data_IF_948449530027
#
_entry.id   IF_948449530027
#
_cell.length_a   1.000
_cell.length_b   1.000
_cell.length_c   1.000
_cell.angle_alpha   90.00
_cell.angle_beta   90.00
_cell.angle_gamma   90.00
#
_symmetry.space_group_name_H-M   'P 1'
#
loop_
_entity.id
_entity.type
_entity.pdbx_description
1 polymer ?
#
# COMPACT_ATOMS: atom_id res chain seq x y z
N UNK A 1 49.01 50.89 -24.15
CA UNK A 1 48.96 51.22 -22.80
C UNK A 1 47.11 51.50 -22.99
N UNK A 2 46.54 50.45 -22.02
CA UNK A 2 44.93 49.61 -22.13
C UNK A 2 44.93 48.80 -20.99
N UNK A 3 44.75 48.87 -19.91
CA UNK A 3 44.22 47.71 -19.00
C UNK A 3 43.03 47.15 -19.35
N UNK A 4 42.60 46.43 -19.58
CA UNK A 4 41.37 45.72 -19.32
C UNK A 4 41.36 44.41 -18.15
N UNK A 5 40.59 44.69 -17.34
CA UNK A 5 40.17 44.44 -16.35
C UNK A 5 38.73 43.34 -16.52
N UNK A 6 38.88 42.21 -16.21
CA UNK A 6 37.82 41.20 -16.67
C UNK A 6 37.59 40.96 -15.40
N UNK A 7 35.90 41.23 -15.27
CA UNK A 7 35.38 40.79 -14.17
C UNK A 7 34.20 39.40 -14.54
N UNK A 8 35.24 38.26 -13.79
CA UNK A 8 34.90 36.90 -13.63
C UNK A 8 33.04 36.99 -12.71
N UNK A 9 31.95 36.63 -13.83
CA UNK A 9 30.68 36.69 -13.60
C UNK A 9 30.84 35.27 -12.43
N UNK A 10 30.18 35.43 -11.54
CA UNK A 10 29.22 34.24 -11.25
C UNK A 10 28.57 33.82 -11.40
N UNK A 11 28.18 32.19 -12.48
CA UNK A 11 26.86 32.10 -12.74
C UNK A 11 26.34 31.44 -11.33
N UNK A 12 25.63 32.02 -10.49
CA UNK A 12 24.59 31.36 -9.54
C UNK A 12 23.55 31.16 -10.90
N UNK A 13 23.71 29.48 -10.51
CA UNK A 13 22.39 28.78 -10.98
C UNK A 13 21.48 28.60 -10.15
N UNK A 14 20.15 29.77 -10.34
CA UNK A 14 18.71 29.68 -9.29
C UNK A 14 18.40 28.66 -9.95
N UNK A 15 18.07 27.29 -9.44
CA UNK A 15 17.14 26.20 -9.55
C UNK A 15 15.82 27.12 -9.66
N UNK A 16 15.02 26.89 -10.70
CA UNK A 16 14.05 27.67 -10.86
C UNK A 16 12.65 26.98 -10.30
N UNK A 17 11.72 27.34 -9.03
CA UNK A 17 10.93 26.77 -8.50
C UNK A 17 9.97 26.05 -9.44
N UNK A 18 9.84 26.39 -10.79
CA UNK A 18 8.91 25.93 -11.26
C UNK A 18 8.83 24.50 -11.93
N UNK A 19 10.25 23.66 -11.60
CA UNK A 19 10.18 22.41 -11.96
C UNK A 19 9.47 21.22 -11.13
N UNK A 20 9.22 21.96 -9.72
CA UNK A 20 9.22 21.24 -8.65
C UNK A 20 7.19 21.22 -8.80
N UNK A 21 6.65 22.13 -9.38
CA UNK A 21 5.13 22.39 -9.56
C UNK A 21 4.65 20.90 -10.68
N UNK A 22 5.36 20.31 -11.14
CA UNK A 22 4.87 19.48 -11.92
C UNK A 22 4.69 17.56 -12.07
N UNK A 23 5.10 17.78 -10.51
CA UNK A 23 4.98 16.22 -9.59
C UNK A 23 4.26 16.44 -8.41
N UNK A 24 3.27 17.34 -8.16
CA UNK A 24 2.64 17.31 -6.72
C UNK A 24 1.99 15.82 -6.61
N UNK A 25 2.45 15.21 -5.99
CA UNK A 25 1.46 13.93 -5.58
C UNK A 25 0.04 14.45 -5.29
N UNK A 26 -0.91 13.38 -5.60
CA UNK A 26 -2.42 13.54 -4.86
C UNK A 26 -2.40 13.11 -3.67
N UNK A 27 -2.75 13.70 -3.07
CA UNK A 27 -3.40 12.83 -1.81
C UNK A 27 -5.08 12.26 -1.92
N UNK A 28 -4.90 11.12 -1.96
CA UNK A 28 -6.48 10.33 -1.99
C UNK A 28 -7.77 11.14 -0.94
N UNK A 29 -7.23 11.72 -0.34
CA UNK A 29 -7.91 12.48 1.11
C UNK A 29 -8.65 13.52 -0.16
N UNK A 30 -8.00 14.60 -1.10
CA UNK A 30 -8.53 15.70 -1.81
C UNK A 30 -9.88 15.00 -2.49
N UNK A 31 -9.75 13.57 -3.06
CA UNK A 31 -10.64 13.27 -4.05
C UNK A 31 -12.26 12.49 -3.26
N UNK A 32 -12.00 12.81 -1.50
CA UNK A 32 -13.18 11.81 -0.99
C UNK A 32 -13.75 12.93 -0.05
N UNK A 33 -13.51 14.59 -0.31
CA UNK A 33 -14.72 15.87 0.23
C UNK A 33 -16.01 15.76 -0.45
N UNK A 34 -16.73 14.68 -0.74
CA UNK A 34 -17.79 15.06 -1.16
C UNK A 34 -19.32 13.94 -0.90
N UNK A 35 -18.39 12.86 0.48
CA UNK A 35 -19.41 12.28 1.05
C UNK A 35 -20.06 12.44 2.39
N UNK A 36 -20.42 13.29 2.91
CA UNK A 36 -21.21 12.79 4.62
C UNK A 36 -22.06 11.89 4.65
N UNK A 37 -22.02 11.13 5.26
CA UNK A 37 -22.84 9.86 6.04
C UNK A 37 -22.78 8.53 5.29
N UNK A 38 -22.29 8.16 5.45
CA UNK A 38 -22.63 6.43 6.22
C UNK A 38 -22.70 5.65 7.36
N UNK A 39 -23.35 5.73 8.07
CA UNK A 39 -23.16 5.33 9.74
C UNK A 39 -24.14 4.29 9.63
N UNK A 40 -23.87 3.26 9.60
CA UNK A 40 -24.60 1.58 9.59
C UNK A 40 -24.21 1.13 10.81
N UNK A 41 -25.23 1.16 11.83
CA UNK A 41 -24.57 0.03 12.89
C UNK A 41 -24.70 -1.30 12.70
N UNK A 42 -23.64 -2.06 12.34
CA UNK A 42 -23.99 -3.72 12.48
C UNK A 42 -23.22 -3.61 13.26
N UNK A 43 -23.86 -5.38 13.97
CA UNK A 43 -22.91 -5.69 15.17
C UNK A 43 -21.54 -6.71 14.76
N UNK A 44 -20.50 -6.21 16.04
CA UNK A 44 -18.96 -6.43 15.80
C UNK A 44 -19.08 -8.13 15.84
N UNK A 45 -18.83 -8.70 15.00
CA UNK A 45 -18.15 -10.11 14.49
C UNK A 45 -18.15 -10.54 13.30
N UNK A 46 -17.31 -9.71 12.00
CA UNK A 46 -17.09 -10.07 10.71
C UNK A 46 -15.96 -11.15 10.70
N UNK A 47 -16.20 -11.97 10.74
CA UNK A 47 -15.31 -12.96 10.09
C UNK A 47 -15.35 -13.67 8.90
N UNK A 48 -14.89 -13.02 7.73
CA UNK A 48 -14.71 -13.17 6.50
C UNK A 48 -14.59 -14.79 6.27
N UNK A 49 -15.48 -15.77 6.10
CA UNK A 49 -15.48 -16.89 5.78
C UNK A 49 -15.68 -17.11 4.41
N UNK A 50 -14.97 -16.73 3.99
CA UNK A 50 -14.95 -16.97 1.98
C UNK A 50 -15.62 -18.86 2.09
N UNK A 51 -16.92 -18.64 1.65
CA UNK A 51 -17.29 -19.79 1.12
C UNK A 51 -17.19 -20.21 0.01
N UNK A 52 -16.31 -21.10 0.05
CA UNK A 52 -15.82 -22.18 -1.55
C UNK A 52 -17.12 -23.13 -1.46
N UNK A 53 -17.68 -22.48 -2.34
CA UNK A 53 -18.88 -23.53 -2.91
C UNK A 53 -18.02 -25.36 -3.67
N UNK A 54 -18.53 -26.11 -2.77
CA UNK A 54 -18.32 -27.43 -2.61
C UNK A 54 -18.18 -27.90 -4.39
N UNK A 55 -16.53 -28.11 -4.43
CA UNK A 55 -16.10 -29.11 -5.40
C UNK A 55 -16.63 -30.81 -4.79
N UNK A 56 -17.86 -32.02 -5.30
CA UNK A 56 -18.07 -32.69 -5.26
C UNK A 56 -16.55 -34.14 -5.28
N UNK A 57 -15.86 -34.00 -4.40
CA UNK A 57 -14.70 -34.95 -4.54
C UNK A 57 -14.97 -36.28 -3.51
N UNK A 58 -14.53 -37.55 -4.13
CA UNK A 58 -15.30 -39.24 -3.89
C UNK A 58 -14.85 -39.05 -1.98
N UNK A 59 -15.87 -39.64 -1.37
CA UNK A 59 -15.55 -39.18 0.13
C UNK A 59 -14.35 -40.61 1.08
N UNK A 60 -13.74 -41.27 0.51
CA UNK A 60 -12.98 -42.03 0.62
C UNK A 60 -11.57 -42.07 1.30
N UNK A 61 -11.33 -40.87 1.20
CA UNK A 61 -9.69 -39.98 1.53
C UNK A 61 -9.60 -39.87 2.59
N UNK A 62 -9.27 -39.76 3.85
CA UNK A 62 -8.67 -38.77 4.76
C UNK A 62 -7.98 -37.57 4.61
N UNK A 63 -7.46 -37.75 3.42
CA UNK A 63 -6.59 -36.81 3.18
C UNK A 63 -6.90 -35.97 2.02
N UNK A 64 -7.49 -34.54 2.77
CA UNK A 64 -8.05 -33.76 1.50
C UNK A 64 -7.04 -32.33 1.19
N UNK A 65 -6.58 -32.11 -0.23
CA UNK A 65 -5.52 -30.90 -0.93
C UNK A 65 -6.03 -30.16 -0.09
N UNK A 66 -4.38 -29.39 1.07
CA UNK A 66 -4.69 -28.38 1.12
C UNK A 66 -3.97 -27.41 0.74
N UNK A 67 -3.97 -26.30 0.91
CA UNK A 67 -3.44 -25.03 0.16
C UNK A 67 -1.59 -24.86 1.05
N UNK A 68 -0.80 -25.30 0.37
CA UNK A 68 0.36 -25.20 0.97
C UNK A 68 0.56 -23.79 1.89
N UNK A 69 1.15 -23.70 2.76
CA UNK A 69 1.44 -22.55 3.42
C UNK A 69 2.54 -22.63 2.39
N UNK A 70 3.07 -21.63 2.20
CA UNK A 70 4.72 -20.86 1.64
C UNK A 70 5.41 -19.81 2.43
N UNK A 71 6.23 -21.03 3.13
CA UNK A 71 7.75 -19.41 3.67
C UNK A 71 8.28 -19.54 3.13
N UNK A 72 9.22 -18.22 3.42
CA UNK A 72 10.65 -17.93 2.52
C UNK A 72 11.98 -18.72 3.50
N UNK A 73 12.12 -19.69 2.29
CA UNK A 73 13.76 -19.94 3.12
C UNK A 73 14.77 -19.34 4.04
N UNK A 74 14.97 -17.53 3.49
CA UNK A 74 15.22 -16.72 4.21
C UNK A 74 15.13 -16.57 5.31
N UNK A 75 14.20 -16.44 5.61
CA UNK A 75 13.11 -15.81 7.19
C UNK A 75 13.70 -16.64 7.91
N UNK A 76 14.22 -15.75 9.16
CA UNK A 76 14.87 -16.11 10.57
C UNK A 76 13.52 -16.57 11.19
N UNK A 77 13.47 -17.58 12.54
CA UNK A 77 12.68 -17.98 13.18
C UNK A 77 13.20 -17.01 13.78
N UNK A 78 14.40 -16.77 14.60
CA UNK A 78 14.51 -15.94 15.64
C UNK A 78 13.69 -14.38 15.35
N UNK A 79 14.03 -13.78 14.33
CA UNK A 79 13.47 -12.72 14.36
C UNK A 79 12.53 -12.46 14.20
N UNK A 80 11.25 -13.54 13.53
CA UNK A 80 10.18 -13.60 13.60
C UNK A 80 9.78 -13.89 14.90
N UNK A 81 9.95 -14.51 15.62
CA UNK A 81 9.64 -14.59 17.32
C UNK A 81 9.79 -13.40 18.57
N UNK A 82 11.51 -12.61 18.12
CA UNK A 82 11.32 -11.27 18.64
C UNK A 82 10.46 -10.38 18.25
N UNK A 83 10.01 -10.31 16.77
CA UNK A 83 8.81 -9.37 16.37
C UNK A 83 7.54 -9.81 16.65
N UNK A 84 7.34 -10.88 16.63
CA UNK A 84 5.94 -11.21 17.89
C UNK A 84 5.88 -11.26 19.07
N UNK A 85 6.76 -10.86 19.85
CA UNK A 85 6.94 -10.60 21.49
C UNK A 85 6.85 -9.30 21.13
N UNK A 86 7.55 -8.35 20.72
CA UNK A 86 7.66 -6.74 20.79
C UNK A 86 6.26 -6.72 20.48
N UNK A 87 5.55 -6.85 19.27
CA UNK A 87 4.14 -6.26 19.08
C UNK A 87 2.85 -6.72 19.73
N UNK A 88 3.42 -8.35 20.84
CA UNK A 88 2.46 -8.58 21.14
C UNK A 88 1.89 -7.85 22.64
N UNK A 89 2.91 -6.84 23.07
CA UNK A 89 2.89 -5.95 23.92
C UNK A 89 2.10 -4.64 23.42
N UNK A 90 1.39 -4.47 22.73
CA UNK A 90 0.60 -3.34 22.17
C UNK A 90 -0.85 -3.73 21.67
N UNK A 91 -1.72 -3.35 22.01
CA UNK A 91 -2.84 -3.31 21.74
C UNK A 91 -3.40 -3.52 20.56
N UNK A 92 -4.09 -3.85 19.80
CA UNK A 92 -4.50 -4.67 18.26
C UNK A 92 -4.96 -3.20 17.31
N UNK A 93 -5.94 -2.44 18.55
CA UNK A 93 -6.47 -1.20 18.40
C UNK A 93 -5.48 0.09 18.06
N UNK A 94 -3.99 -0.11 18.67
CA UNK A 94 -3.25 0.97 18.27
C UNK A 94 -1.86 0.47 17.16
N UNK A 95 -1.94 -0.58 16.20
CA UNK A 95 -1.04 -1.05 15.60
C UNK A 95 -2.19 -0.51 14.07
N UNK A 96 -0.84 0.57 13.91
CA UNK A 96 -0.70 0.74 11.99
C UNK A 96 -0.05 0.01 11.18
N UNK A 97 -0.26 -0.21 9.99
CA UNK A 97 0.54 -1.34 9.51
C UNK A 97 0.49 -0.25 7.89
N UNK A 98 1.60 0.07 7.66
CA UNK A 98 2.57 0.50 6.75
C UNK A 98 2.95 -0.17 5.25
N UNK A 99 2.38 0.49 4.24
CA UNK A 99 3.06 -0.22 2.88
C UNK A 99 2.83 0.57 1.52
N UNK A 100 3.60 -0.36 0.33
CA UNK A 100 3.30 0.57 -0.61
C UNK A 100 2.84 -0.18 -1.45
N UNK A 101 1.87 -0.48 -2.32
CA UNK A 101 1.64 -1.11 -3.27
C UNK A 101 1.62 -0.41 -4.63
N UNK A 102 2.29 -1.55 -5.63
CA UNK A 102 2.10 -0.51 -7.34
C UNK A 102 1.08 -1.14 -7.83
N UNK A 103 0.37 -0.51 -8.72
CA UNK A 103 -0.58 -0.89 -9.90
C UNK A 103 -0.91 -0.53 -11.39
N UNK A 104 -0.67 -1.41 -11.95
CA UNK A 104 -0.56 -1.44 -13.68
C UNK A 104 -2.57 -0.34 -13.74
N UNK A 105 -2.35 0.74 -14.50
CA UNK A 105 -3.58 1.50 -15.02
C UNK A 105 -4.23 0.23 -15.96
N UNK A 106 -4.02 -0.73 -16.41
CA UNK A 106 -4.32 -2.11 -17.15
C UNK A 106 -4.31 -3.00 -16.37
N UNK A 107 -5.59 -3.14 -15.69
CA UNK A 107 -5.72 -4.91 -14.86
C UNK A 107 -6.89 -4.98 -15.79
N UNK A 108 -6.41 -6.91 -16.37
CA UNK A 108 -7.19 -7.83 -16.83
C UNK A 108 -7.65 -8.85 -16.04
N UNK A 109 -8.73 -9.76 -16.17
CA UNK A 109 -8.71 -10.90 -15.30
C UNK A 109 -8.12 -12.09 -16.29
N UNK A 110 -7.60 -12.93 -15.28
CA UNK A 110 -6.17 -13.92 -15.83
C UNK A 110 -6.80 -15.17 -15.75
N UNK A 111 -8.01 -15.14 -15.37
CA UNK A 111 -9.26 -16.65 -15.75
C UNK A 111 -10.25 -16.33 -16.09
N UNK A 112 -11.18 -17.21 -16.58
CA UNK A 112 -12.38 -17.32 -17.06
C UNK A 112 -13.21 -18.76 -16.84
N UNK A 113 -14.45 -18.39 -16.94
CA UNK A 113 -15.15 -19.59 -16.63
C UNK A 113 -15.71 -20.62 -18.35
N UNK A 114 -15.33 -21.94 -18.79
CA UNK A 114 -15.84 -22.51 -19.67
C UNK A 114 -15.81 -23.68 -19.29
N UNK A 115 -17.03 -24.52 -20.22
CA UNK A 115 -17.54 -25.98 -19.87
C UNK A 115 -15.80 -26.81 -19.53
N UNK A 116 -16.18 -27.80 -19.50
CA UNK A 116 -15.48 -28.39 -18.61
C UNK A 116 -13.92 -28.79 -19.95
N UNK A 117 -13.49 -28.61 -20.43
CA UNK A 117 -12.15 -29.47 -21.83
C UNK A 117 -12.33 -28.26 -23.01
N UNK A 118 -13.03 -26.75 -22.50
CA UNK A 118 -13.12 -25.96 -23.60
C UNK A 118 -11.82 -24.40 -23.16
N UNK A 119 -11.01 -24.12 -24.01
CA UNK A 119 -10.08 -23.40 -23.59
C UNK A 119 -10.52 -21.60 -23.70
N UNK A 120 -10.55 -20.83 -22.46
CA UNK A 120 -11.13 -19.61 -22.40
C UNK A 120 -10.08 -18.82 -23.29
N UNK A 121 -10.09 -17.92 -24.42
CA UNK A 121 -9.67 -17.44 -24.82
C UNK A 121 -9.92 -15.38 -24.27
N UNK A 122 -8.72 -14.66 -24.13
CA UNK A 122 -9.11 -13.20 -23.78
C UNK A 122 -7.80 -12.70 -24.75
N UNK A 123 -8.34 -11.65 -25.41
CA UNK A 123 -7.44 -10.65 -25.93
C UNK A 123 -7.10 -9.12 -24.88
N UNK A 124 -6.10 -9.54 -24.34
CA UNK A 124 -5.14 -8.63 -23.38
C UNK A 124 -4.25 -7.24 -24.74
N UNK A 125 -4.76 -6.38 -24.50
CA UNK A 125 -3.74 -5.28 -24.88
C UNK A 125 -2.16 -5.72 -24.33
N UNK A 126 -1.12 -5.75 -25.65
CA UNK A 126 0.70 -5.85 -25.57
C UNK A 126 0.96 -4.20 -25.09
N UNK A 127 0.37 -3.29 -25.36
CA UNK A 127 1.12 -2.05 -25.16
C UNK A 127 1.33 -2.24 -23.42
N UNK A 128 2.77 -0.98 -23.05
CA UNK A 128 3.06 -0.88 -21.64
C UNK A 128 2.09 0.28 -21.36
N UNK A 129 1.33 -0.03 -20.06
CA UNK A 129 0.51 0.90 -19.38
C UNK A 129 0.99 1.61 -18.21
N UNK A 130 0.74 2.91 -17.69
CA UNK A 130 1.29 3.62 -16.58
C UNK A 130 1.08 2.70 -15.54
N UNK A 131 2.31 2.78 -14.84
CA UNK A 131 2.18 2.21 -13.62
C UNK A 131 1.27 3.32 -12.43
N UNK A 132 0.91 3.51 -11.52
CA UNK A 132 0.40 3.92 -9.83
C UNK A 132 1.29 3.39 -9.32
N UNK A 133 1.69 4.07 -8.04
CA UNK A 133 1.86 3.87 -6.56
C UNK A 133 1.32 4.37 -6.04
N UNK A 134 0.69 3.90 -4.81
CA UNK A 134 -0.12 3.79 -4.27
C UNK A 134 0.42 3.35 -2.32
N UNK A 135 0.84 3.90 -1.54
CA UNK A 135 1.50 4.13 -0.25
C UNK A 135 0.14 4.81 0.56
N UNK A 136 0.08 3.99 1.87
CA UNK A 136 -1.38 3.70 2.79
C UNK A 136 -0.48 3.11 3.55
N UNK A 137 -1.14 3.64 5.49
CA UNK A 137 -1.24 2.91 6.71
C UNK A 137 -2.61 2.07 6.77
N UNK A 138 -2.92 0.85 7.50
CA UNK A 138 -4.13 0.21 7.64
C UNK A 138 -4.21 0.13 9.08
N UNK A 139 -5.06 0.63 9.89
CA UNK A 139 -5.28 0.36 11.40
C UNK A 139 -6.95 0.26 11.67
N UNK A 140 -6.90 -0.88 12.33
CA UNK A 140 -8.32 -1.32 12.96
C UNK A 140 -9.34 -0.91 11.84
N UNK A 141 -8.83 -1.88 10.66
CA UNK A 141 -9.76 -2.09 9.25
C UNK A 141 -10.04 -0.60 8.30
N UNK A 142 -9.58 0.41 8.83
CA UNK A 142 -9.36 1.43 7.95
C UNK A 142 -8.69 1.90 7.35
N UNK A 143 -8.15 2.56 6.32
CA UNK A 143 -7.10 2.95 5.35
C UNK A 143 -6.65 4.61 6.06
N UNK A 144 -5.65 4.53 6.33
CA UNK A 144 -5.36 6.06 6.43
C UNK A 144 -4.25 6.66 5.88
N UNK A 145 -4.03 7.86 5.46
CA UNK A 145 -3.10 8.65 5.17
C UNK A 145 -3.13 8.01 3.57
N UNK A 146 -3.86 7.17 2.52
CA UNK A 146 -3.48 7.22 1.24
C UNK A 146 -2.95 7.76 0.09
N UNK A 147 -2.15 8.10 -0.12
CA UNK A 147 -1.71 9.17 -1.41
C UNK A 147 -1.04 7.90 -2.49
N UNK A 148 -1.46 8.81 -3.87
CA UNK A 148 -1.39 7.94 -4.95
C UNK A 148 0.16 8.76 -5.19
N UNK A 149 0.90 8.11 -6.28
CA UNK A 149 1.96 8.82 -6.55
C UNK A 149 2.25 8.13 -7.97
N UNK A 150 3.26 9.02 -8.81
CA UNK A 150 3.37 8.56 -10.40
C UNK A 150 5.03 8.07 -10.33
N UNK A 151 5.63 7.39 -10.76
CA UNK A 151 7.03 6.94 -10.07
C UNK A 151 7.42 5.66 -9.35
N UNK A 152 8.50 5.75 -8.58
CA UNK A 152 9.03 4.66 -7.55
C UNK A 152 8.97 5.30 -6.65
N UNK A 153 8.19 4.75 -5.25
CA UNK A 153 9.14 5.82 -4.13
C UNK A 153 9.97 5.71 -3.98
N UNK A 154 10.90 6.57 -3.27
CA UNK A 154 11.74 7.53 -3.22
C UNK A 154 11.75 7.80 -1.78
N UNK A 155 13.18 7.75 -1.21
CA UNK A 155 13.11 8.50 0.39
C UNK A 155 12.56 10.12 0.43
N UNK A 156 12.79 10.70 0.01
CA UNK A 156 12.16 12.11 0.16
C UNK A 156 10.26 12.16 0.24
N UNK A 157 10.15 11.03 -1.01
CA UNK A 157 8.62 11.46 -0.81
C UNK A 157 8.20 10.29 0.48
N UNK A 158 8.80 9.36 0.49
CA UNK A 158 8.22 8.67 1.90
C UNK A 158 8.12 9.43 3.42
N UNK A 159 9.34 10.18 3.52
CA UNK A 159 9.44 10.83 4.77
C UNK A 159 8.32 12.18 4.80
N UNK A 160 8.45 12.73 3.73
CA UNK A 160 7.71 13.60 3.27
C UNK A 160 6.20 13.34 3.97
N UNK A 161 5.56 11.84 3.31
CA UNK A 161 4.02 11.13 3.29
C UNK A 161 3.82 11.02 4.98
N UNK A 162 5.26 10.03 5.60
CA UNK A 162 5.10 9.66 6.79
C UNK A 162 4.68 11.32 7.60
N UNK A 163 5.64 12.04 7.55
CA UNK A 163 5.44 13.10 8.70
C UNK A 163 5.01 14.08 8.64
N UNK A 164 4.06 14.12 7.20
CA UNK A 164 3.08 15.26 6.78
C UNK A 164 1.69 14.33 7.02
N UNK A 165 1.45 13.56 6.77
CA UNK A 165 0.15 12.82 6.41
C UNK A 165 0.30 11.66 7.02
N UNK A 166 0.62 10.87 7.49
CA UNK A 166 0.40 9.86 8.65
C UNK A 166 0.50 10.22 9.77
N UNK A 167 1.26 10.77 10.58
CA UNK A 167 2.09 11.00 11.63
C UNK A 167 0.60 11.43 12.32
N UNK A 168 0.67 12.80 11.71
CA UNK A 168 -0.95 13.29 12.25
C UNK A 168 -2.41 12.56 12.45
N UNK A 169 -2.23 11.91 11.53
CA UNK A 169 -3.36 11.33 11.59
C UNK A 169 -3.60 10.14 13.24
N UNK A 170 -2.52 9.80 13.49
CA UNK A 170 -2.10 8.82 15.17
C UNK A 170 -2.32 9.90 15.70
N UNK A 171 -2.93 8.98 17.00
CA UNK A 171 -2.89 9.14 18.14
C UNK A 171 -1.46 8.83 18.62
N UNK A 172 -1.02 9.80 19.83
CA UNK A 172 0.06 9.30 20.53
C UNK A 172 0.01 7.75 21.56
N UNK A 173 1.17 7.31 21.56
CA UNK A 173 1.11 5.71 21.54
C UNK A 173 0.47 4.68 20.70
N UNK A 174 0.24 5.07 19.72
CA UNK A 174 -0.02 4.38 18.41
C UNK A 174 1.59 3.22 17.97
N UNK A 175 1.68 2.39 17.84
CA UNK A 175 2.59 1.85 16.88
C UNK A 175 2.10 1.83 15.21
N UNK A 176 3.53 2.03 14.25
CA UNK A 176 3.47 1.59 12.91
C UNK A 176 4.36 0.88 13.14
N UNK A 177 4.05 -0.31 12.40
CA UNK A 177 4.45 -1.37 11.59
C UNK A 177 4.48 -0.87 10.24
N UNK A 178 6.39 -1.28 9.84
CA UNK A 178 6.27 -1.34 8.41
C UNK A 178 7.73 -2.16 7.99
N UNK A 179 7.80 -2.47 6.50
CA UNK A 179 8.72 -3.23 6.01
C UNK A 179 10.17 -2.70 6.03
N UNK A 180 11.17 -3.16 5.61
CA UNK A 180 12.50 -3.27 5.69
C UNK A 180 12.99 -2.77 4.80
N UNK A 181 11.96 -1.51 3.97
CA UNK A 181 12.94 -1.65 2.52
C UNK A 181 14.25 -0.83 2.51
N UNK A 182 15.01 -0.62 1.31
CA UNK A 182 16.11 -0.35 1.67
C UNK A 182 15.97 1.39 1.32
N UNK A 183 15.53 1.97 0.96
CA UNK A 183 14.99 3.51 0.98
C UNK A 183 14.85 4.11 2.46
N UNK A 184 14.11 3.01 3.29
CA UNK A 184 14.21 4.00 4.23
C UNK A 184 15.09 4.32 5.14
N UNK A 185 14.91 5.59 5.76
CA UNK A 185 15.93 6.31 6.75
C UNK A 185 15.64 5.69 7.92
N UNK A 186 15.64 4.66 8.13
CA UNK A 186 15.71 4.21 9.79
C UNK A 186 15.81 5.59 10.85
N UNK A 187 17.39 5.85 11.07
CA UNK A 187 17.49 7.02 12.13
C UNK A 187 16.73 8.24 11.70
N UNK A 188 16.11 8.46 10.77
CA UNK A 188 15.00 9.90 10.34
C UNK A 188 13.86 9.32 11.11
N UNK A 189 13.13 8.62 10.78
CA UNK A 189 12.13 7.95 10.84
C UNK A 189 11.71 8.00 12.89
N UNK A 190 12.84 6.77 12.97
CA UNK A 190 12.71 6.87 14.49
C UNK A 190 12.46 8.07 15.16
N UNK A 191 13.40 9.15 14.89
CA UNK A 191 13.17 9.93 15.23
C UNK A 191 12.35 10.82 15.23
N UNK A 192 11.47 10.86 14.37
CA UNK A 192 10.45 11.87 13.75
C UNK A 192 9.41 11.41 14.29
N UNK A 193 9.36 10.07 14.28
CA UNK A 193 7.92 8.92 15.44
C UNK A 193 7.95 9.22 16.55
N UNK A 194 9.33 9.01 17.04
CA UNK A 194 9.52 9.70 18.56
C UNK A 194 8.78 10.76 19.52
N UNK A 195 9.11 11.80 18.15
CA UNK A 195 8.98 12.85 18.54
C UNK A 195 7.63 13.26 18.41
N UNK A 196 6.75 12.44 17.62
CA UNK A 196 4.98 12.16 17.60
C UNK A 196 4.61 11.20 18.56
N UNK A 197 5.33 10.90 19.42
CA UNK A 197 4.51 10.18 20.43
C UNK A 197 4.83 8.64 19.82
N UNK A 198 5.29 8.43 18.52
CA UNK A 198 4.45 7.21 18.04
C UNK A 198 5.78 6.70 17.81
N UNK A 199 5.21 4.71 18.55
CA UNK A 199 6.55 3.61 18.43
C UNK A 199 6.52 3.13 16.93
N UNK A 200 7.70 2.76 16.36
CA UNK A 200 8.49 2.17 15.02
C UNK A 200 8.85 1.01 14.82
N UNK A 201 8.34 0.04 14.75
CA UNK A 201 8.64 -1.27 14.38
C UNK A 201 8.93 -1.90 12.85
N UNK A 202 10.20 -2.69 12.59
CA UNK A 202 10.10 -3.20 11.40
C UNK A 202 10.05 -4.40 11.55
N UNK A 203 9.55 -5.05 9.87
CA UNK A 203 8.76 -6.07 9.94
C UNK A 203 10.23 -6.97 9.93
N UNK A 204 10.00 -8.28 10.18
CA UNK A 204 11.19 -8.96 9.96
C UNK A 204 11.09 -9.29 8.26
N UNK A 205 12.61 -9.81 8.34
CA UNK A 205 12.82 -9.56 6.67
C UNK A 205 12.06 -10.61 5.95
N UNK A 206 11.33 -11.04 4.80
CA UNK A 206 10.77 -12.16 4.35
C UNK A 206 9.61 -12.61 5.10
N UNK A 207 9.20 -11.44 5.23
CA UNK A 207 7.71 -11.57 6.51
C UNK A 207 6.59 -10.92 6.13
N UNK A 208 5.85 -11.19 5.12
CA UNK A 208 4.78 -10.43 4.51
C UNK A 208 3.33 -10.73 4.83
N UNK A 209 3.49 -12.12 5.07
CA UNK A 209 2.03 -12.42 6.24
C UNK A 209 2.11 -12.15 7.20
N UNK A 210 3.00 -11.19 8.50
CA UNK A 210 2.62 -9.97 9.11
C UNK A 210 2.51 -8.36 9.07
N UNK A 211 2.15 -8.42 8.11
CA UNK A 211 1.73 -7.27 6.86
C UNK A 211 0.07 -7.42 6.74
N UNK A 212 -0.94 -6.73 7.41
CA UNK A 212 -2.13 -7.11 7.21
C UNK A 212 -2.78 -6.41 6.27
N UNK A 213 -2.27 -5.01 5.29
CA UNK A 213 -2.61 -4.50 4.72
C UNK A 213 -2.11 -4.80 3.24
N UNK A 214 -1.25 -5.76 3.13
CA UNK A 214 -1.47 -6.85 1.80
C UNK A 214 -2.63 -7.29 1.29
N UNK A 215 -3.48 -7.62 2.18
CA UNK A 215 -4.95 -8.59 2.21
C UNK A 215 -5.58 -7.26 1.94
N UNK A 216 -5.72 -6.13 2.09
CA UNK A 216 -6.38 -4.84 1.38
C UNK A 216 -5.70 -4.68 -0.04
N UNK A 217 -4.97 -4.43 -0.25
CA UNK A 217 -3.78 -4.60 -1.77
C UNK A 217 -4.52 -5.64 -2.77
N UNK A 218 -4.72 -6.83 -2.27
CA UNK A 218 -4.98 -7.62 -2.70
C UNK A 218 -6.86 -7.57 -3.11
N UNK A 219 -6.99 -7.41 -2.09
CA UNK A 219 -8.84 -6.64 -2.36
C UNK A 219 -9.04 -5.75 -3.80
N UNK A 220 -8.23 -4.41 -3.01
CA UNK A 220 -7.88 -3.20 -4.16
C UNK A 220 -7.71 -3.83 -5.31
N UNK A 221 -6.94 -4.49 -5.80
CA UNK A 221 -6.52 -4.72 -7.41
C UNK A 221 -7.66 -5.67 -7.70
N UNK A 222 -8.80 -6.57 -6.91
CA UNK A 222 -8.80 -8.03 -7.08
C UNK A 222 -10.78 -6.64 -7.94
N UNK A 223 -10.83 -5.24 -6.79
CA UNK A 223 -12.20 -4.53 -6.95
C UNK A 223 -11.93 -3.86 -8.17
N UNK A 224 -10.40 -2.92 -8.55
CA UNK A 224 -10.20 -2.05 -9.61
C UNK A 224 -10.26 -2.46 -10.79
N UNK A 225 -10.33 -4.14 -10.94
CA UNK A 225 -10.44 -5.16 -12.16
C UNK A 225 -11.82 -4.99 -12.92
N UNK A 226 -12.73 -5.18 -11.68
CA UNK A 226 -13.94 -5.09 -11.85
C UNK A 226 -14.72 -4.19 -12.15
N UNK A 227 -14.85 -2.57 -11.60
CA UNK A 227 -15.07 -0.84 -11.77
C UNK A 227 -14.39 -0.37 -12.91
N UNK A 228 -12.66 -0.61 -13.36
CA UNK A 228 -12.17 0.15 -14.26
C UNK A 228 -12.86 -0.22 -15.48
N UNK A 229 -13.41 -1.08 -16.18
CA UNK A 229 -13.63 -0.95 -17.46
C UNK A 229 -15.52 0.04 -17.50
N UNK A 230 -15.56 -0.09 -16.61
CA UNK A 230 -16.89 0.91 -16.32
C UNK A 230 -16.67 2.49 -15.59
N UNK A 231 -14.78 2.72 -15.47
CA UNK A 231 -15.30 3.86 -14.90
C UNK A 231 -14.52 5.13 -15.67
N UNK A 232 -14.65 6.61 -16.01
CA UNK A 232 -14.36 7.11 -17.13
C UNK A 232 -12.73 7.25 -16.61
N UNK A 233 -11.97 6.79 -15.56
CA UNK A 233 -10.74 6.91 -15.78
C UNK A 233 -10.18 5.99 -14.68
N UNK A 234 -8.77 5.68 -14.32
CA UNK A 234 -7.94 4.95 -13.37
C UNK A 234 -8.50 5.74 -11.93
N UNK A 235 -8.19 7.20 -12.34
CA UNK A 235 -8.07 7.75 -10.75
C UNK A 235 -9.94 8.29 -10.20
N UNK A 236 -10.56 8.34 -11.32
CA UNK A 236 -11.91 7.70 -10.68
C UNK A 236 -12.54 6.43 -10.07
N UNK A 237 -11.97 5.23 -10.95
CA UNK A 237 -11.97 3.92 -10.61
C UNK A 237 -11.70 3.59 -8.75
N UNK A 238 -10.46 4.44 -8.54
CA UNK A 238 -9.16 4.23 -7.56
C UNK A 238 -10.22 5.16 -6.34
N UNK A 239 -10.87 6.12 -6.83
CA UNK A 239 -11.37 7.40 -5.71
C UNK A 239 -12.94 6.22 -5.44
N UNK A 240 -13.44 5.80 -6.49
CA UNK A 240 -14.82 4.95 -5.86
C UNK A 240 -14.42 4.01 -5.20
N UNK A 241 -12.93 3.15 -5.34
CA UNK A 241 -12.65 2.19 -4.80
C UNK A 241 -12.30 2.18 -3.00
N UNK A 242 -12.11 3.58 -2.99
CA UNK A 242 -11.40 4.00 -1.62
C UNK A 242 -12.93 4.42 -0.98
N UNK A 243 -13.77 4.92 -1.44
CA UNK A 243 -14.89 5.05 -0.69
C UNK A 243 -15.61 3.85 -0.18
N UNK A 244 -15.20 2.89 -0.47
CA UNK A 244 -16.05 1.80 0.39
C UNK A 244 -14.98 1.06 1.69
N UNK A 245 -13.76 1.77 1.91
CA UNK A 245 -12.79 1.25 2.40
C UNK A 245 -12.72 1.71 3.70
#
# INVERSE_FOLDING_TARGET
>A
MGEITGERGEFRKEATTSQLQKSRPRTIESLCSGASGCLSKGDGRGVWVQSYSNLSGDETSEDHPQKKTTGYREQEEKKVSAYQAEISAYPPGKIGYVDECGIDTYLYREYGYSPRGQKVFSRISGRKYKRCGIVAAQMNGRILAPLQYDGTMDRSLFEFWFSNQLLPTLDKGCVVVMDNASFHCKTHLFSVAQKAGITLIFLPPYSPEFNPIEHFWAWLKRHLRNILPLSPSFDDALSDAFQLC
#
